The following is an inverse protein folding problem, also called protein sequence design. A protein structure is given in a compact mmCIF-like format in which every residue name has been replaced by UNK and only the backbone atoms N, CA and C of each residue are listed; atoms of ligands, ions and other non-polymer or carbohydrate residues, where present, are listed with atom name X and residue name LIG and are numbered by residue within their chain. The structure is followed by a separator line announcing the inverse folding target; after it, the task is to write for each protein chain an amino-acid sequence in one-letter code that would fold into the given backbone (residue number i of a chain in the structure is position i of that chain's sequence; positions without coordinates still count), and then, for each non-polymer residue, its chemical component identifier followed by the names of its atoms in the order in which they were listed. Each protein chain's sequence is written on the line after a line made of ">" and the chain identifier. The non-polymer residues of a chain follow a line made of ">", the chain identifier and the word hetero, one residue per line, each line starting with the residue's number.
data_IF_672991541120
#
_entry.id   IF_672991541120
#
_cell.length_a   1.000
_cell.length_b   1.000
_cell.length_c   1.000
_cell.angle_alpha   90.00
_cell.angle_beta   90.00
_cell.angle_gamma   90.00
#
_symmetry.space_group_name_H-M   'P 1'
#
loop_
_entity.id
_entity.type
_entity.pdbx_description
1 polymer ?
#
# COMPACT_ATOMS: atom_id res chain seq x y z
N UNK A 1 10.79 2.59 -17.38
CA UNK A 1 9.37 2.18 -16.06
C UNK A 1 9.99 2.35 -14.91
N UNK A 2 9.79 2.98 -14.22
CA UNK A 2 9.95 2.38 -12.39
C UNK A 2 9.62 0.98 -12.19
N UNK A 3 10.31 0.63 -11.60
CA UNK A 3 10.46 -1.59 -11.21
C UNK A 3 9.70 -1.07 -9.53
N UNK A 4 8.36 -1.39 -9.24
CA UNK A 4 7.78 -1.21 -8.41
C UNK A 4 8.29 -2.81 -7.06
N UNK A 5 9.10 -3.97 -8.01
CA UNK A 5 9.75 -4.78 -7.08
C UNK A 5 11.22 -4.27 -6.54
N UNK A 6 11.80 -3.72 -7.44
CA UNK A 6 12.91 -3.17 -7.30
C UNK A 6 12.85 -2.32 -6.19
N UNK A 7 11.89 -1.26 -5.92
CA UNK A 7 11.42 -0.25 -4.87
C UNK A 7 11.60 -0.79 -3.79
N UNK A 8 10.58 -1.81 -3.73
CA UNK A 8 10.32 -2.34 -2.74
C UNK A 8 10.88 -3.44 -1.86
N UNK A 9 12.10 -4.12 -2.67
CA UNK A 9 13.78 -5.02 -2.35
C UNK A 9 14.32 -3.66 -1.66
N UNK A 10 14.58 -2.64 -2.17
CA UNK A 10 15.09 -1.44 -1.74
C UNK A 10 15.06 -1.26 -0.07
N UNK A 11 13.76 -1.00 0.03
CA UNK A 11 13.22 -0.55 1.01
C UNK A 11 13.26 -1.12 2.39
N UNK A 12 12.86 -2.48 1.63
CA UNK A 12 13.37 -3.60 2.77
C UNK A 12 14.92 -3.80 2.81
N UNK A 13 15.51 -3.75 2.27
CA UNK A 13 16.86 -3.51 2.86
C UNK A 13 17.44 -2.22 3.46
N UNK A 14 16.01 -1.54 3.65
CA UNK A 14 16.71 -0.25 4.95
C UNK A 14 16.89 1.13 3.79
N UNK A 15 16.72 0.74 2.74
CA UNK A 15 16.88 2.34 1.58
C UNK A 15 15.13 3.64 1.89
N UNK A 16 16.40 4.36 2.89
CA UNK A 16 15.30 5.29 3.38
C UNK A 16 14.87 6.28 2.28
N UNK A 17 15.55 6.45 0.79
CA UNK A 17 15.07 7.30 0.08
C UNK A 17 14.27 6.41 -1.06
N UNK A 18 14.29 5.43 -1.11
CA UNK A 18 13.30 5.11 -1.92
C UNK A 18 12.10 4.40 -0.69
N UNK A 19 11.92 4.00 0.49
CA UNK A 19 10.70 4.22 0.98
C UNK A 19 10.00 6.05 1.16
N UNK A 20 10.60 6.89 1.06
CA UNK A 20 10.55 8.52 0.79
C UNK A 20 9.72 8.49 -0.40
N UNK A 21 10.53 8.16 -1.66
CA UNK A 21 10.30 8.46 -3.15
C UNK A 21 8.82 7.45 -2.86
N UNK A 22 8.88 6.37 -2.45
CA UNK A 22 7.45 5.38 -2.45
C UNK A 22 6.28 6.38 -1.75
N UNK A 23 6.28 6.16 -0.82
CA UNK A 23 5.57 7.53 -0.09
C UNK A 23 4.79 8.91 -0.92
N UNK A 24 5.80 9.37 -1.30
CA UNK A 24 5.57 10.72 -2.36
C UNK A 24 5.20 10.41 -3.32
N UNK A 25 5.51 9.22 -3.98
CA UNK A 25 4.33 8.68 -5.58
C UNK A 25 3.04 8.34 -5.48
N UNK A 26 2.68 7.76 -3.88
CA UNK A 26 1.22 7.29 -3.69
C UNK A 26 0.58 8.11 -2.96
N UNK A 27 1.55 9.42 -2.73
CA UNK A 27 0.36 10.61 -1.99
C UNK A 27 -0.85 11.25 -2.66
N UNK A 28 -0.79 11.34 -4.16
CA UNK A 28 -1.79 11.81 -4.46
C UNK A 28 -2.82 11.20 -4.56
N UNK A 29 -2.69 9.77 -4.70
CA UNK A 29 -3.72 8.79 -4.09
C UNK A 29 -4.16 9.15 -2.99
N UNK A 30 -3.64 8.78 -1.76
CA UNK A 30 -4.10 9.04 -0.56
C UNK A 30 -4.87 10.58 -0.16
N UNK A 31 -4.16 11.66 -0.95
CA UNK A 31 -5.20 13.02 -0.49
C UNK A 31 -6.43 12.85 -1.32
N UNK A 32 -6.18 11.89 -3.31
CA UNK A 32 -7.97 12.32 -3.46
C UNK A 32 -8.89 11.64 -2.54
N UNK A 33 -8.51 10.34 -1.28
CA UNK A 33 -9.05 9.51 -0.82
C UNK A 33 -10.05 10.57 0.75
N UNK A 34 -9.08 11.29 1.10
CA UNK A 34 -8.85 12.46 2.14
C UNK A 34 -10.13 13.73 1.67
N UNK A 35 -9.90 13.80 0.42
CA UNK A 35 -11.02 14.78 -0.02
C UNK A 35 -12.32 15.13 0.71
N UNK A 36 -12.92 14.27 1.13
CA UNK A 36 -14.34 13.89 1.80
C UNK A 36 -14.49 14.29 3.30
N UNK A 37 -12.89 14.37 4.10
CA UNK A 37 -12.94 14.19 5.27
C UNK A 37 -12.84 15.92 5.54
N UNK A 38 -13.23 15.95 6.95
CA UNK A 38 -12.74 17.28 7.47
C UNK A 38 -11.39 17.75 7.64
N UNK A 39 -10.89 19.32 7.16
CA UNK A 39 -9.25 19.53 7.31
C UNK A 39 -8.93 18.87 8.88
N UNK A 40 -9.40 19.14 10.00
CA UNK A 40 -8.71 19.01 11.08
C UNK A 40 -8.14 17.38 10.80
N UNK A 41 -9.48 16.42 10.35
CA UNK A 41 -8.72 15.02 10.22
C UNK A 41 -7.68 15.08 8.69
N UNK A 42 -7.56 15.53 7.96
CA UNK A 42 -7.37 15.00 6.95
C UNK A 42 -5.37 15.16 6.98
N UNK A 43 -4.95 15.97 7.85
CA UNK A 43 -3.54 15.96 8.57
C UNK A 43 -3.66 14.27 9.12
N UNK A 44 -4.31 14.29 9.93
CA UNK A 44 -4.18 13.43 11.26
C UNK A 44 -4.19 12.00 10.10
N UNK A 45 -4.97 11.66 9.36
CA UNK A 45 -5.72 11.09 8.55
C UNK A 45 -3.94 10.65 7.08
N UNK A 46 -3.53 11.28 6.74
CA UNK A 46 -2.70 11.53 5.86
C UNK A 46 -1.47 10.94 6.75
N UNK A 47 -0.62 11.21 7.71
CA UNK A 47 0.14 10.55 8.85
C UNK A 47 0.09 9.19 9.04
N UNK A 48 -1.23 8.77 9.15
CA UNK A 48 -1.73 7.21 9.67
C UNK A 48 -1.55 6.44 8.12
N UNK A 49 -1.61 6.90 6.80
CA UNK A 49 -1.92 6.34 5.76
C UNK A 49 -0.13 6.37 5.34
N UNK A 50 0.42 7.51 5.40
CA UNK A 50 2.06 7.42 5.35
C UNK A 50 2.77 5.95 5.90
N UNK A 51 2.14 6.20 7.52
CA UNK A 51 3.11 4.84 8.07
C UNK A 51 2.35 3.57 8.08
N UNK A 52 1.40 3.65 7.39
CA UNK A 52 0.36 2.00 7.25
C UNK A 52 1.31 1.62 5.14
N UNK A 53 1.53 2.73 4.51
CA UNK A 53 2.04 2.84 3.32
C UNK A 53 3.58 2.16 3.42
N UNK A 54 4.15 2.71 4.49
CA UNK A 54 5.88 2.24 4.84
C UNK A 54 5.65 0.77 5.54
N UNK A 55 4.86 0.52 6.10
CA UNK A 55 4.74 -0.97 6.73
C UNK A 55 4.40 -1.76 5.99
N UNK A 56 3.36 -1.50 5.05
CA UNK A 56 3.15 -2.38 4.16
C UNK A 56 4.44 -2.70 3.39
N UNK A 57 4.93 -1.91 2.37
CA UNK A 57 6.07 -1.72 1.98
C UNK A 57 7.41 -2.38 2.58
N UNK A 58 7.51 -2.45 3.77
CA UNK A 58 8.40 -3.12 4.61
C UNK A 58 7.86 -4.57 4.56
N UNK A 59 6.86 -4.94 4.42
CA UNK A 59 6.34 -6.67 4.70
C UNK A 59 5.65 -7.26 3.43
N UNK A 60 5.58 -6.32 2.74
CA UNK A 60 4.67 -6.90 1.46
C UNK A 60 5.98 -8.14 0.51
N UNK A 61 5.17 -9.46 0.54
CA UNK A 61 5.72 -10.54 0.06
C UNK A 61 5.04 -11.06 -1.69
N UNK A 62 6.30 -10.54 -2.55
CA UNK A 62 5.93 -10.91 -3.61
C UNK A 62 5.62 -12.36 -4.06
N UNK A 63 6.10 -12.99 -3.39
CA UNK A 63 5.57 -14.82 -3.32
C UNK A 63 4.51 -15.20 -3.45
N UNK A 64 4.18 -14.59 -2.24
CA UNK A 64 2.70 -14.71 -1.45
C UNK A 64 1.56 -14.07 -1.94
N UNK A 65 1.68 -13.51 -3.43
CA UNK A 65 0.54 -12.96 -3.86
C UNK A 65 -0.24 -13.40 -4.85
N UNK A 66 -1.19 -14.33 -4.47
CA UNK A 66 -1.74 -14.70 -5.26
C UNK A 66 -2.17 -14.35 -6.71
N UNK A 67 -2.41 -14.94 -8.00
CA UNK A 67 -2.69 -14.70 -9.09
C UNK A 67 -4.14 -14.40 -9.19
N UNK A 68 -4.83 -13.31 -10.43
CA UNK A 68 -5.79 -13.10 -10.23
C UNK A 68 -7.26 -14.15 -9.82
N UNK A 69 -7.17 -15.25 -10.72
CA UNK A 69 -7.82 -16.41 -10.09
C UNK A 69 -7.97 -17.00 -8.76
N UNK A 70 -6.46 -17.23 -8.52
CA UNK A 70 -6.38 -17.69 -7.08
C UNK A 70 -7.11 -17.12 -6.36
N UNK A 71 -6.90 -15.66 -6.26
CA UNK A 71 -6.85 -14.82 -5.38
C UNK A 71 -9.06 -15.00 -5.69
N UNK A 72 -9.64 -14.86 -6.90
CA UNK A 72 -10.91 -15.23 -7.14
C UNK A 72 -11.58 -15.90 -6.44
N UNK A 73 -11.02 -17.25 -5.93
CA UNK A 73 -11.22 -18.38 -5.46
C UNK A 73 -11.68 -18.56 -4.33
N UNK A 74 -9.96 -17.97 -3.10
CA UNK A 74 -9.83 -17.74 -1.97
C UNK A 74 -10.91 -16.55 -1.34
N UNK A 75 -11.46 -15.39 -2.10
CA UNK A 75 -12.41 -14.99 -1.61
C UNK A 75 -14.04 -14.84 -1.41
N UNK A 76 -14.44 -15.71 -3.31
CA UNK A 76 -15.80 -16.00 -3.09
C UNK A 76 -16.07 -17.46 -2.79
N UNK A 77 -15.39 -18.24 -2.63
CA UNK A 77 -15.52 -19.27 -1.23
C UNK A 77 -15.92 -18.95 0.11
N UNK A 78 -15.57 -17.58 0.44
CA UNK A 78 -15.80 -17.05 1.34
C UNK A 78 -17.02 -16.61 2.01
N UNK A 79 -17.85 -16.41 1.09
CA UNK A 79 -18.95 -15.64 0.71
C UNK A 79 -20.63 -16.57 0.46
N UNK A 80 -20.26 -18.09 0.42
CA UNK A 80 -21.17 -19.12 0.40
C UNK A 80 -21.95 -20.14 1.38
N UNK A 81 -21.06 -20.05 2.69
CA UNK A 81 -21.40 -20.70 3.55
C UNK A 81 -21.90 -19.31 4.68
N UNK A 82 -23.40 -19.14 4.37
CA UNK A 82 -24.34 -18.79 4.94
C UNK A 82 -25.84 -19.98 4.92
#
# INVERSE_FOLDING_TARGET
>A
MTNWKTVVNKVQSGDKYSAEWAIRTLEPNMKRHLKYTSREEQENLMQELRVKTFLVLHSFRFQETPGFWEWKKEHEDKHLKI
#
